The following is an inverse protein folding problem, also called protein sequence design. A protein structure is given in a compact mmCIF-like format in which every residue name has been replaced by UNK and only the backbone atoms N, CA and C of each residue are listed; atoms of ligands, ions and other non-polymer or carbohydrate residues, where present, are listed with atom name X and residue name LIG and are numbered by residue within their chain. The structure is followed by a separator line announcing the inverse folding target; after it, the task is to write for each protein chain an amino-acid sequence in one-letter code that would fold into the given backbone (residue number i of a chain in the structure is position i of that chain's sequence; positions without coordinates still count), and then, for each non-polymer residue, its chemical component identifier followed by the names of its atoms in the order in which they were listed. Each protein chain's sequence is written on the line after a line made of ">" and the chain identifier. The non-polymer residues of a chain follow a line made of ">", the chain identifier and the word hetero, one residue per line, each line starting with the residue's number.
data_IF_330166179625
#
_entry.id   IF_330166179625
#
_cell.length_a   1.000
_cell.length_b   1.000
_cell.length_c   1.000
_cell.angle_alpha   90.00
_cell.angle_beta   90.00
_cell.angle_gamma   90.00
#
_symmetry.space_group_name_H-M   'P 1'
#
loop_
_entity.id
_entity.type
_entity.pdbx_description
1 polymer ?
#
# COMPACT_ATOMS: atom_id res chain seq x y z
N UNK A 1 -9.28 15.88 14.49
CA UNK A 1 -8.87 15.18 13.07
C UNK A 1 -7.52 14.90 13.76
N UNK A 2 -6.86 13.43 13.26
CA UNK A 2 -5.78 13.11 13.56
C UNK A 2 -5.01 14.45 13.28
N UNK A 3 -3.52 14.30 14.13
CA UNK A 3 -2.63 15.50 13.56
C UNK A 3 -1.51 14.55 12.32
N UNK A 4 -1.57 13.24 11.95
CA UNK A 4 -1.60 12.98 10.78
C UNK A 4 -2.20 13.51 9.56
N UNK A 5 -3.23 13.10 9.43
CA UNK A 5 -4.12 13.82 8.72
C UNK A 5 -3.82 15.65 7.90
N UNK A 6 -4.15 16.50 9.18
CA UNK A 6 -3.25 17.75 9.11
C UNK A 6 -2.03 17.78 8.33
N UNK A 7 -1.27 16.92 8.93
CA UNK A 7 0.65 17.17 7.87
C UNK A 7 0.32 16.72 6.39
N UNK A 8 -0.78 15.62 6.44
CA UNK A 8 -0.81 15.40 5.08
C UNK A 8 -1.66 16.27 4.19
N UNK A 9 -2.24 17.32 4.65
CA UNK A 9 -3.01 18.20 3.94
C UNK A 9 -2.04 19.55 3.92
N UNK A 10 -1.11 19.94 5.06
CA UNK A 10 -0.31 20.89 5.02
C UNK A 10 0.88 21.04 4.33
N UNK A 11 1.40 19.00 4.42
CA UNK A 11 2.94 19.19 3.83
C UNK A 11 3.40 18.25 2.59
N UNK A 12 1.59 18.38 2.15
CA UNK A 12 1.38 17.54 0.76
C UNK A 12 2.87 17.77 -0.33
N UNK A 13 3.50 16.93 -0.86
CA UNK A 13 4.43 17.18 -1.90
C UNK A 13 3.75 17.78 -3.55
N UNK A 14 4.35 18.44 -3.96
CA UNK A 14 4.29 19.17 -4.92
C UNK A 14 4.92 18.50 -5.96
N UNK A 15 5.23 18.40 -7.36
CA UNK A 15 5.72 18.42 -8.68
C UNK A 15 5.99 19.58 -9.58
N UNK A 16 7.29 20.45 -8.75
CA UNK A 16 7.45 22.02 -9.30
C UNK A 16 8.20 21.61 -9.96
N UNK A 17 8.61 23.19 -10.73
CA UNK A 17 10.28 23.03 -11.27
C UNK A 17 11.40 23.26 -10.67
N UNK A 18 11.24 23.85 -9.24
CA UNK A 18 12.56 24.44 -8.57
C UNK A 18 13.21 22.37 -8.35
N UNK A 19 11.69 21.74 -8.03
CA UNK A 19 11.88 20.20 -7.42
C UNK A 19 12.44 19.51 -8.66
N UNK A 20 12.20 19.68 -10.21
CA UNK A 20 12.92 19.53 -11.62
C UNK A 20 14.23 19.79 -11.25
N UNK A 21 14.07 20.92 -11.58
CA UNK A 21 15.76 21.23 -11.61
C UNK A 21 16.52 21.00 -10.57
N UNK A 22 16.31 20.81 -9.21
CA UNK A 22 17.21 20.76 -7.75
C UNK A 22 17.91 18.83 -8.28
N UNK A 23 16.86 17.83 -8.88
CA UNK A 23 17.41 16.95 -9.54
C UNK A 23 17.89 16.34 -10.67
N UNK A 24 17.83 18.17 -11.70
CA UNK A 24 18.84 18.05 -13.00
C UNK A 24 19.91 18.27 -12.70
N UNK A 25 19.86 18.97 -11.70
CA UNK A 25 21.53 19.81 -11.19
C UNK A 25 22.53 18.60 -10.28
N UNK A 26 21.44 17.59 -9.43
CA UNK A 26 22.45 16.68 -8.66
C UNK A 26 22.79 15.64 -9.71
N UNK A 27 21.87 15.31 -10.91
CA UNK A 27 22.33 14.10 -11.75
C UNK A 27 23.57 14.86 -12.74
N UNK A 28 23.69 16.27 -13.10
CA UNK A 28 24.33 17.01 -13.83
C UNK A 28 25.69 16.55 -13.13
N UNK A 29 25.44 16.80 -11.66
CA UNK A 29 26.64 16.81 -10.67
C UNK A 29 27.75 15.37 -10.77
N UNK A 30 26.42 14.31 -10.67
CA UNK A 30 27.02 12.58 -10.84
C UNK A 30 27.68 12.26 -12.02
N UNK A 31 27.02 12.53 -13.44
CA UNK A 31 27.02 12.03 -14.40
C UNK A 31 28.36 12.72 -15.44
N UNK A 32 28.07 14.40 -15.35
CA UNK A 32 28.73 14.87 -16.33
C UNK A 32 30.17 15.71 -15.78
N UNK A 33 30.41 15.60 -13.79
CA UNK A 33 30.88 16.41 -12.53
C UNK A 33 32.03 15.12 -12.14
N UNK A 34 31.55 13.96 -12.19
CA UNK A 34 31.57 12.58 -11.23
C UNK A 34 32.07 12.65 -10.27
N UNK A 35 30.99 13.61 -9.76
CA UNK A 35 30.86 13.72 -8.11
C UNK A 35 30.22 12.07 -7.72
N UNK A 36 30.32 11.90 -6.46
CA UNK A 36 30.46 10.92 -5.90
C UNK A 36 28.49 11.26 -5.52
N UNK A 37 27.32 9.88 -5.78
CA UNK A 37 26.04 10.04 -5.10
C UNK A 37 25.61 10.59 -4.07
N UNK A 38 27.02 10.62 -3.13
CA UNK A 38 27.09 10.81 -1.39
C UNK A 38 27.73 12.10 -1.24
N UNK A 39 28.28 13.04 -2.17
CA UNK A 39 28.71 13.83 -2.22
C UNK A 39 27.77 14.78 -1.47
N UNK A 40 28.42 15.92 -0.70
CA UNK A 40 28.10 17.26 -0.07
C UNK A 40 27.44 17.57 -1.46
N UNK A 41 28.37 18.52 -2.32
CA UNK A 41 27.19 19.00 -3.28
C UNK A 41 26.22 18.24 -4.23
N UNK A 42 25.77 16.48 -3.98
CA UNK A 42 24.66 16.03 -4.47
C UNK A 42 23.63 16.32 -2.76
N UNK A 43 24.21 16.14 -2.34
CA UNK A 43 23.33 16.25 -0.54
C UNK A 43 22.60 17.22 0.00
N UNK A 44 23.29 18.45 -0.67
CA UNK A 44 22.84 19.87 0.00
C UNK A 44 21.69 20.01 -1.10
N UNK A 45 21.92 19.76 -2.31
CA UNK A 45 20.40 19.95 -3.22
C UNK A 45 19.43 18.87 -2.99
N UNK A 46 19.55 17.31 -2.50
CA UNK A 46 18.43 16.64 -2.71
C UNK A 46 17.89 16.12 -1.48
N UNK A 47 18.52 16.51 -0.20
CA UNK A 47 18.66 16.06 1.21
C UNK A 47 17.59 16.92 1.70
N UNK A 48 17.45 18.48 1.42
CA UNK A 48 16.39 19.26 2.23
C UNK A 48 15.12 18.17 2.13
N UNK A 49 14.59 18.21 0.97
CA UNK A 49 13.33 17.60 0.31
C UNK A 49 13.42 15.99 0.18
N UNK A 50 14.41 15.42 0.90
CA UNK A 50 14.55 14.06 0.33
C UNK A 50 14.69 13.58 -0.87
N UNK A 51 14.86 14.30 -1.76
CA UNK A 51 14.84 13.95 -3.39
C UNK A 51 15.86 12.91 -3.94
N UNK A 52 15.73 12.22 -4.67
CA UNK A 52 16.44 11.01 -5.41
C UNK A 52 16.97 11.62 -6.75
N UNK A 53 17.98 11.32 -7.43
CA UNK A 53 18.72 12.08 -8.10
C UNK A 53 17.74 11.63 -9.95
N UNK A 54 16.55 10.91 -9.70
CA UNK A 54 16.05 9.89 -10.75
C UNK A 54 14.90 11.00 -11.17
N UNK A 55 14.65 11.02 -12.74
CA UNK A 55 13.97 11.56 -13.35
C UNK A 55 12.63 10.39 -13.45
N UNK A 56 11.40 11.54 -13.22
CA UNK A 56 10.17 10.33 -13.52
C UNK A 56 9.72 10.69 -14.85
N UNK A 57 9.53 9.75 -15.65
CA UNK A 57 8.63 10.09 -17.04
C UNK A 57 7.06 10.53 -16.58
N UNK A 58 6.75 10.49 -15.97
CA UNK A 58 5.39 11.40 -15.55
C UNK A 58 5.24 12.31 -15.03
N UNK A 59 6.48 12.46 -14.19
CA UNK A 59 6.54 13.87 -14.31
C UNK A 59 7.28 15.10 -15.57
N UNK A 60 7.99 14.38 -16.36
CA UNK A 60 8.21 14.82 -17.76
C UNK A 60 6.91 15.12 -18.81
N UNK A 61 6.58 14.22 -18.38
CA UNK A 61 5.02 13.98 -19.34
C UNK A 61 4.20 14.84 -18.79
N UNK A 62 3.86 15.26 -17.39
CA UNK A 62 2.78 15.76 -16.90
C UNK A 62 2.70 17.39 -17.12
N UNK A 63 4.22 17.76 -16.83
CA UNK A 63 5.09 18.79 -16.77
C UNK A 63 4.12 20.28 -17.66
N UNK A 64 3.88 20.27 -18.88
CA UNK A 64 3.61 20.99 -19.43
C UNK A 64 1.92 21.38 -19.47
N UNK A 65 1.14 20.30 -18.51
CA UNK A 65 -0.12 20.73 -18.34
C UNK A 65 0.12 21.34 -16.40
N UNK A 66 0.88 21.76 -16.47
CA UNK A 66 1.21 22.02 -14.75
C UNK A 66 0.07 21.36 -14.06
N UNK A 67 0.15 19.36 -14.16
CA UNK A 67 -0.50 18.61 -13.35
C UNK A 67 0.37 17.76 -12.24
N UNK A 68 0.27 17.66 -11.14
CA UNK A 68 0.73 17.63 -9.94
C UNK A 68 1.60 15.94 -10.02
N UNK A 69 2.32 15.47 -9.98
CA UNK A 69 2.63 13.60 -10.43
C UNK A 69 1.62 13.19 -8.93
N UNK A 70 2.27 13.86 -7.43
CA UNK A 70 2.13 13.31 -6.65
C UNK A 70 0.08 12.89 -6.32
N UNK A 71 -0.18 13.35 -7.27
CA UNK A 71 -1.78 13.69 -7.15
C UNK A 71 -2.11 12.59 -7.95
N UNK A 72 -1.85 12.00 -8.64
CA UNK A 72 -2.34 10.46 -9.57
C UNK A 72 -1.97 9.66 -8.79
N UNK A 73 -0.75 9.37 -7.85
CA UNK A 73 -0.25 8.71 -6.89
C UNK A 73 -1.44 8.93 -5.69
N UNK A 74 -2.78 7.84 -5.83
CA UNK A 74 -3.45 7.49 -4.57
C UNK A 74 -2.57 6.66 -3.72
N UNK A 75 -2.12 7.34 -2.72
CA UNK A 75 -1.08 6.50 -1.91
C UNK A 75 -2.09 5.17 -1.16
N UNK A 76 -1.35 4.06 -1.31
CA UNK A 76 -2.05 3.06 -0.74
C UNK A 76 -1.79 2.96 0.79
N UNK A 77 -1.82 3.79 1.86
CA UNK A 77 -2.13 3.49 3.13
C UNK A 77 -2.72 2.47 3.65
N UNK A 78 -4.13 2.15 2.66
CA UNK A 78 -4.50 0.90 3.20
C UNK A 78 -3.48 -0.52 3.02
N UNK A 79 -2.74 -0.46 1.90
CA UNK A 79 -1.92 -1.81 1.43
C UNK A 79 -0.79 -1.76 3.00
N UNK A 80 -0.04 -0.75 2.94
CA UNK A 80 1.62 -1.09 3.69
C UNK A 80 0.92 -0.87 5.56
N UNK A 81 -0.01 -0.34 5.63
CA UNK A 81 -0.51 0.06 7.34
C UNK A 81 -1.65 -1.08 7.70
N UNK A 82 -2.16 -1.29 6.56
CA UNK A 82 -3.51 -2.18 7.24
C UNK A 82 -3.40 -3.58 6.86
N UNK A 83 -2.41 -3.89 5.57
CA UNK A 83 -2.35 -4.96 5.90
C UNK A 83 -1.31 -5.50 7.10
N UNK A 84 -0.60 -5.18 7.91
CA UNK A 84 0.23 -4.83 8.92
C UNK A 84 -0.46 -5.22 9.81
N UNK A 85 -1.58 -4.36 10.39
CA UNK A 85 -2.49 -4.08 11.63
C UNK A 85 -3.57 -5.69 11.10
N UNK A 86 -3.92 -5.73 10.17
CA UNK A 86 -4.86 -6.84 9.75
C UNK A 86 -4.03 -8.66 10.10
N UNK A 87 -2.95 -8.51 9.65
CA UNK A 87 -2.48 -9.55 9.74
C UNK A 87 -2.19 -9.91 11.20
N UNK A 88 -1.88 -9.06 12.25
CA UNK A 88 -1.92 -9.26 13.56
C UNK A 88 -2.78 -9.77 14.10
N UNK A 89 -4.04 -8.50 13.42
CA UNK A 89 -5.31 -9.02 13.99
C UNK A 89 -5.62 -10.36 13.80
N UNK A 90 -5.71 -10.70 12.63
CA UNK A 90 -6.26 -12.21 11.68
C UNK A 90 -5.54 -13.54 12.25
N UNK A 91 -4.26 -13.28 13.11
CA UNK A 91 -3.46 -13.88 13.52
C UNK A 91 -4.16 -14.20 14.87
N UNK A 92 -4.65 -13.22 15.82
CA UNK A 92 -4.73 -13.22 16.99
C UNK A 92 -6.27 -13.69 16.68
N UNK A 93 -7.54 -13.61 16.00
CA UNK A 93 -8.73 -14.12 15.66
C UNK A 93 -8.36 -15.75 15.65
N UNK A 94 -7.01 -16.07 14.98
CA UNK A 94 -7.09 -17.88 14.45
C UNK A 94 -6.78 -18.32 15.57
N UNK A 95 -5.98 -17.44 16.89
CA UNK A 95 -5.61 -18.29 17.92
C UNK A 95 -7.54 -18.33 18.88
N UNK A 96 -7.58 -17.18 19.02
CA UNK A 96 -9.06 -17.18 19.52
C UNK A 96 -9.95 -18.37 19.06
N UNK A 97 -10.00 -18.58 17.82
CA UNK A 97 -10.82 -20.09 16.99
C UNK A 97 -9.94 -21.27 17.56
N UNK A 98 -8.55 -21.55 17.66
CA UNK A 98 -8.08 -22.67 18.20
C UNK A 98 -8.26 -22.76 19.88
N UNK A 99 -8.35 -21.47 20.67
CA UNK A 99 -8.45 -21.49 21.79
C UNK A 99 -9.97 -22.40 21.89
N UNK A 100 -10.83 -22.05 21.25
CA UNK A 100 -12.53 -22.06 21.31
C UNK A 100 -12.46 -24.09 21.69
N UNK A 101 -11.31 -24.15 20.45
CA UNK A 101 -11.31 -25.48 19.81
C UNK A 101 -12.43 -26.31 18.72
N UNK A 102 -12.39 -27.34 18.66
CA UNK A 102 -13.23 -27.98 17.91
C UNK A 102 -13.19 -27.93 16.68
N UNK A 103 -13.83 -27.73 15.65
CA UNK A 103 -14.07 -27.48 13.94
C UNK A 103 -14.29 -25.82 13.54
N UNK A 104 -13.97 -25.18 14.18
CA UNK A 104 -14.10 -23.81 14.31
C UNK A 104 -13.08 -22.87 13.06
N UNK A 105 -11.80 -23.71 13.27
CA UNK A 105 -10.95 -23.58 12.57
C UNK A 105 -10.99 -24.14 10.93
N UNK A 106 -11.33 -25.25 10.80
CA UNK A 106 -11.78 -25.96 9.76
C UNK A 106 -13.03 -25.39 8.86
N UNK A 107 -13.93 -25.14 9.83
CA UNK A 107 -15.44 -24.21 9.16
C UNK A 107 -14.56 -22.66 8.36
N UNK A 108 -13.88 -22.14 9.17
CA UNK A 108 -13.77 -21.30 8.60
C UNK A 108 -12.45 -21.07 7.28
N UNK A 109 -11.77 -22.12 7.16
CA UNK A 109 -10.77 -22.29 6.04
C UNK A 109 -11.75 -22.66 4.63
N UNK A 110 -12.97 -23.86 5.07
CA UNK A 110 -14.32 -23.70 4.00
C UNK A 110 -14.99 -22.72 3.72
N UNK A 111 -15.17 -21.73 4.47
CA UNK A 111 -15.96 -20.22 4.14
C UNK A 111 -14.94 -19.88 3.20
N UNK A 112 -14.10 -19.61 3.17
CA UNK A 112 -13.04 -18.89 2.34
C UNK A 112 -12.78 -19.39 1.23
N UNK A 113 -12.68 -20.68 1.32
CA UNK A 113 -12.72 -21.98 0.20
C UNK A 113 -14.05 -21.73 -0.91
N UNK A 114 -15.12 -21.70 -0.40
CA UNK A 114 -16.30 -21.43 -0.53
C UNK A 114 -16.82 -20.16 -1.92
N UNK A 115 -15.69 -18.90 -1.43
CA UNK A 115 -15.74 -17.36 -1.94
C UNK A 115 -15.91 -17.36 -3.35
N UNK A 116 -16.87 -16.98 -4.18
CA UNK A 116 -16.76 -17.26 -5.67
C UNK A 116 -15.75 -16.36 -5.85
N UNK A 117 -14.96 -16.31 -7.10
CA UNK A 117 -14.61 -15.28 -7.69
C UNK A 117 -15.38 -14.27 -8.11
N UNK A 118 -14.50 -13.14 -8.13
CA UNK A 118 -15.50 -11.71 -7.76
C UNK A 118 -14.53 -11.25 -8.94
N UNK A 119 -15.53 -10.26 -9.92
CA UNK A 119 -14.75 -9.45 -11.20
C UNK A 119 -13.60 -10.84 -12.06
N UNK A 120 -13.49 -10.11 -12.78
CA UNK A 120 -12.10 -10.46 -13.99
C UNK A 120 -10.68 -11.27 -13.23
N UNK A 121 -10.79 -10.46 -11.82
CA UNK A 121 -8.96 -10.18 -11.57
C UNK A 121 -9.24 -9.84 -9.99
N UNK A 122 -10.26 -9.27 -9.14
CA UNK A 122 -10.41 -8.49 -8.19
C UNK A 122 -10.01 -9.76 -6.87
N UNK A 123 -10.82 -10.75 -6.55
CA UNK A 123 -11.00 -11.76 -5.68
C UNK A 123 -10.42 -13.05 -6.31
N UNK A 124 -9.13 -13.51 -6.08
CA UNK A 124 -8.77 -15.22 -6.67
C UNK A 124 -9.61 -15.93 -5.53
N UNK A 125 -9.61 -17.47 -5.43
CA UNK A 125 -9.79 -18.55 -5.11
C UNK A 125 -8.67 -18.86 -3.86
N UNK A 126 -9.46 -19.18 -2.74
CA UNK A 126 -8.07 -19.49 -1.76
C UNK A 126 -7.86 -20.96 -2.15
N UNK A 127 -7.35 -21.15 -2.49
CA UNK A 127 -6.72 -23.04 -2.34
C UNK A 127 -5.59 -23.34 -1.53
N UNK A 128 -5.57 -22.93 -0.51
CA UNK A 128 -4.55 -23.05 0.89
C UNK A 128 -5.18 -22.62 1.99
N UNK A 129 -5.43 -23.03 3.16
CA UNK A 129 -5.80 -22.70 4.68
C UNK A 129 -5.51 -21.33 4.60
N UNK A 130 -6.91 -20.88 4.44
CA UNK A 130 -6.85 -18.97 5.27
C UNK A 130 -6.23 -18.95 6.81
N UNK A 131 -6.76 -19.85 7.51
CA UNK A 131 -6.05 -20.09 9.21
C UNK A 131 -4.50 -20.35 8.65
N UNK A 132 -3.78 -20.96 8.21
CA UNK A 132 -2.84 -21.37 8.10
C UNK A 132 -1.95 -19.93 8.07
N UNK A 133 -2.13 -19.24 7.13
CA UNK A 133 -1.42 -17.71 6.88
C UNK A 133 -0.17 -17.70 5.94
N UNK A 134 0.28 -19.67 5.64
CA UNK A 134 1.26 -19.55 5.03
C UNK A 134 1.68 -19.03 3.28
N UNK A 135 2.49 -18.80 3.09
CA UNK A 135 2.98 -18.37 1.51
C UNK A 135 1.73 -17.42 0.94
N UNK A 136 1.21 -15.90 1.66
CA UNK A 136 0.91 -15.51 1.16
C UNK A 136 1.60 -13.95 1.14
N UNK A 137 1.39 -13.64 -0.09
CA UNK A 137 1.98 -12.34 -0.07
C UNK A 137 0.90 -11.51 0.13
N UNK A 138 1.42 -9.68 0.09
CA UNK A 138 0.49 -8.54 0.84
C UNK A 138 -0.70 -8.75 0.10
N UNK A 139 -0.90 -8.95 -1.42
CA UNK A 139 -2.05 -8.91 -2.06
C UNK A 139 -2.99 -9.93 -1.33
N UNK A 140 -2.91 -11.21 -0.95
CA UNK A 140 -3.29 -12.44 -0.41
C UNK A 140 -4.03 -12.00 0.83
N UNK A 141 -3.28 -11.21 1.69
CA UNK A 141 -3.62 -10.76 3.21
C UNK A 141 -5.03 -9.52 2.57
N UNK A 142 -4.45 -8.52 1.85
CA UNK A 142 -5.98 -7.89 1.03
C UNK A 142 -7.19 -8.68 0.67
N UNK A 143 -6.72 -9.63 -0.06
CA UNK A 143 -8.07 -10.47 -0.36
C UNK A 143 -8.81 -11.38 0.65
N UNK A 144 -7.70 -11.75 1.68
CA UNK A 144 -8.35 -11.89 2.68
C UNK A 144 -9.29 -11.21 3.78
N UNK A 145 -8.97 -9.52 3.72
CA UNK A 145 -9.26 -8.47 4.43
C UNK A 145 -10.86 -8.17 3.82
N UNK A 146 -10.72 -8.15 2.62
CA UNK A 146 -11.70 -8.18 1.44
C UNK A 146 -12.97 -8.60 1.08
N UNK A 147 -12.56 -10.33 1.43
CA UNK A 147 -13.71 -11.01 1.87
C UNK A 147 -14.16 -10.85 3.24
N UNK A 148 -13.08 -10.59 3.67
CA UNK A 148 -14.14 -11.39 5.17
C UNK A 148 -14.68 -9.98 5.33
N UNK A 149 -14.90 -8.73 5.24
CA UNK A 149 -15.60 -7.74 4.66
C UNK A 149 -16.64 -7.92 4.25
N UNK A 150 -16.89 -8.22 3.12
CA UNK A 150 -18.17 -8.78 2.24
C UNK A 150 -18.84 -10.07 2.86
N UNK A 151 -18.40 -11.02 3.65
CA UNK A 151 -18.93 -12.04 4.22
C UNK A 151 -19.75 -11.42 5.60
N UNK A 152 -19.12 -10.90 6.38
CA UNK A 152 -19.65 -9.41 7.43
C UNK A 152 -21.01 -8.97 6.82
N UNK A 153 -20.66 -8.09 5.96
CA UNK A 153 -21.80 -7.37 5.11
C UNK A 153 -23.03 -8.33 4.66
N UNK A 154 -22.61 -9.24 4.47
CA UNK A 154 -23.86 -10.62 3.89
C UNK A 154 -24.54 -11.17 4.94
N UNK A 155 -23.98 -11.53 5.96
CA UNK A 155 -24.59 -11.76 7.42
C UNK A 155 -25.20 -10.87 8.22
N UNK A 156 -24.64 -10.08 8.17
CA UNK A 156 -25.87 -8.76 8.88
C UNK A 156 -26.94 -7.91 8.03
N UNK A 157 -26.57 -8.12 6.44
CA UNK A 157 -27.72 -8.15 5.51
C UNK A 157 -29.13 -9.61 5.79
N UNK A 158 -28.63 -10.61 6.16
CA UNK A 158 -29.67 -11.90 6.49
C UNK A 158 -30.17 -11.54 7.79
N UNK A 159 -29.40 -11.22 8.80
CA UNK A 159 -30.04 -11.47 10.41
C UNK A 159 -30.63 -10.16 10.49
N UNK A 160 -31.03 -9.20 9.85
CA UNK A 160 -31.68 -7.71 9.68
C UNK A 160 -33.13 -8.14 8.64
N UNK A 161 -33.54 -9.21 8.71
CA UNK A 161 -34.51 -9.99 8.11
C UNK A 161 -35.07 -11.18 8.82
#
# INVERSE_FOLDING_TARGET
>A
MKPDLLRRSTKKREDTQPRRHEIASARKSIFELGRGVKSKAVDVVLKPQSLVPVRNAFSDLLAPFNDNLYDKFVVDLLHEFELGVWKGTFAHLIRLLIAIGGNQVQELNTRYRSVPRFGSSTIRPFSNDAAAMKKLAARDFEDLLQVCSLLIRLYAAAVLH
#
